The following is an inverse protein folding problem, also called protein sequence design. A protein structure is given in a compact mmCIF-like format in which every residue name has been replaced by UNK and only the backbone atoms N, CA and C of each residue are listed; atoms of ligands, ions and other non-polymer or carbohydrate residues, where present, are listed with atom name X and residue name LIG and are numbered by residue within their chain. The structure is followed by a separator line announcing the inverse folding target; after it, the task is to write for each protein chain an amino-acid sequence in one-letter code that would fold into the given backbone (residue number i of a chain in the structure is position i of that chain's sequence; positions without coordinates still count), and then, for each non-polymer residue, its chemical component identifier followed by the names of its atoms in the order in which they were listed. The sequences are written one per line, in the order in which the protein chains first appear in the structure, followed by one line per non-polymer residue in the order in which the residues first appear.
data_IF_270406042530
#
_entry.id   IF_270406042530
#
_cell.length_a   1.000
_cell.length_b   1.000
_cell.length_c   1.000
_cell.angle_alpha   90.00
_cell.angle_beta   90.00
_cell.angle_gamma   90.00
#
_symmetry.space_group_name_H-M   'P 1'
#
loop_
_entity.id
_entity.type
_entity.pdbx_description
1 polymer ?
#
# COMPACT_ATOMS: atom_id res chain seq x y z
N UNK A 1 -37.93 -31.56 -18.55
CA UNK A 1 -37.02 -31.54 -17.57
C UNK A 1 -35.74 -30.70 -18.25
N UNK A 2 -34.95 -31.13 -19.39
CA UNK A 2 -33.88 -30.33 -20.57
C UNK A 2 -34.24 -28.77 -20.25
N UNK A 3 -34.89 -27.77 -20.31
CA UNK A 3 -35.35 -26.52 -20.30
C UNK A 3 -34.84 -25.85 -18.94
N UNK A 4 -35.34 -26.42 -17.57
CA UNK A 4 -35.20 -26.10 -16.36
C UNK A 4 -33.55 -26.51 -16.27
N UNK A 5 -33.00 -27.26 -16.62
CA UNK A 5 -31.89 -27.08 -16.73
C UNK A 5 -31.12 -26.24 -17.01
N UNK A 6 -31.00 -26.01 -18.30
CA UNK A 6 -30.49 -24.97 -18.97
C UNK A 6 -30.81 -23.23 -18.46
N UNK A 7 -31.54 -23.39 -17.60
CA UNK A 7 -32.20 -22.10 -16.95
C UNK A 7 -31.65 -21.98 -15.59
N UNK A 8 -31.09 -23.18 -14.82
CA UNK A 8 -30.50 -23.45 -13.63
C UNK A 8 -28.41 -22.73 -14.14
N UNK A 9 -28.10 -23.81 -15.38
CA UNK A 9 -27.19 -22.99 -15.73
C UNK A 9 -26.87 -21.72 -16.12
N UNK A 10 -27.89 -20.72 -16.64
CA UNK A 10 -27.67 -19.73 -16.99
C UNK A 10 -27.37 -19.13 -15.49
N UNK A 11 -28.45 -19.35 -14.85
CA UNK A 11 -28.46 -18.94 -13.25
C UNK A 11 -26.89 -18.72 -12.30
N UNK A 12 -26.61 -19.97 -12.50
CA UNK A 12 -25.63 -20.38 -11.94
C UNK A 12 -24.38 -19.60 -12.39
N UNK A 13 -24.19 -19.68 -13.92
CA UNK A 13 -23.02 -18.57 -14.70
C UNK A 13 -23.02 -17.24 -14.02
N UNK A 14 -24.37 -17.04 -13.68
CA UNK A 14 -24.49 -15.39 -13.83
C UNK A 14 -23.62 -14.94 -12.15
N UNK A 15 -24.44 -16.22 -11.50
CA UNK A 15 -23.90 -15.85 -9.48
C UNK A 15 -22.58 -16.47 -10.26
N UNK A 16 -21.98 -17.44 -10.62
CA UNK A 16 -20.37 -17.20 -10.66
C UNK A 16 -19.76 -16.33 -11.10
N UNK A 17 -20.15 -15.31 -12.04
CA UNK A 17 -19.42 -14.24 -12.77
C UNK A 17 -19.23 -13.24 -11.72
N UNK A 18 -20.74 -13.17 -11.08
CA UNK A 18 -20.99 -11.72 -10.29
C UNK A 18 -19.97 -11.99 -8.64
N UNK A 19 -19.64 -13.46 -8.47
CA UNK A 19 -18.84 -13.63 -7.36
C UNK A 19 -17.41 -13.49 -7.56
N UNK A 20 -17.06 -13.49 -9.13
CA UNK A 20 -15.84 -13.60 -9.74
C UNK A 20 -15.31 -12.10 -9.36
N UNK A 21 -16.13 -11.50 -10.12
CA UNK A 21 -15.64 -9.76 -10.22
C UNK A 21 -15.82 -9.32 -9.05
N UNK A 22 -16.72 -9.63 -7.70
CA UNK A 22 -16.09 -9.55 -6.44
C UNK A 22 -15.02 -9.63 -5.98
N UNK A 23 -14.88 -10.64 -6.00
CA UNK A 23 -13.31 -11.37 -5.79
C UNK A 23 -12.09 -10.49 -6.10
N UNK A 24 -12.15 -9.84 -7.49
CA UNK A 24 -11.10 -9.04 -7.94
C UNK A 24 -11.49 -7.81 -7.61
N UNK A 25 -11.96 -7.44 -7.26
CA UNK A 25 -12.38 -6.31 -6.92
C UNK A 25 -11.81 -5.68 -5.51
N UNK A 26 -10.97 -6.67 -4.78
CA UNK A 26 -10.35 -6.03 -3.63
C UNK A 26 -8.93 -5.42 -4.33
N UNK A 27 -9.17 -4.05 -4.26
CA UNK A 27 -8.06 -2.91 -4.33
C UNK A 27 -7.29 -2.83 -3.19
N UNK A 28 -6.00 -3.34 -3.10
CA UNK A 28 -5.45 -2.96 -2.27
C UNK A 28 -5.27 -1.54 -2.05
N UNK A 29 -5.83 -1.24 -1.07
CA UNK A 29 -5.77 0.68 -0.73
C UNK A 29 -4.15 0.63 -0.46
N UNK A 30 -3.76 1.39 -1.59
CA UNK A 30 -2.17 1.89 -1.19
C UNK A 30 -2.37 2.74 -0.20
N UNK A 31 -1.95 2.83 1.12
CA UNK A 31 -1.68 3.23 2.11
C UNK A 31 -0.21 4.61 2.27
N UNK A 32 -0.62 5.24 1.99
CA UNK A 32 0.47 6.58 2.98
C UNK A 32 0.55 6.40 3.93
N UNK A 33 0.81 6.04 5.23
CA UNK A 33 1.17 5.80 6.50
C UNK A 33 1.91 7.16 6.73
N UNK A 34 2.98 8.22 6.66
CA UNK A 34 3.41 9.75 6.89
C UNK A 34 3.22 10.43 5.38
N UNK A 35 3.19 11.45 6.09
CA UNK A 35 3.82 12.49 5.27
C UNK A 35 5.06 12.08 4.89
N UNK A 36 5.59 13.30 3.98
CA UNK A 36 7.24 12.97 3.64
C UNK A 36 7.71 14.24 4.71
N UNK A 37 8.92 13.76 5.41
CA UNK A 37 10.01 14.64 6.67
C UNK A 37 11.16 14.36 6.28
N UNK A 38 11.88 15.49 6.82
CA UNK A 38 13.14 15.45 6.55
C UNK A 38 14.24 14.62 7.34
N UNK A 39 15.23 14.19 7.53
CA UNK A 39 16.26 13.91 8.65
C UNK A 39 17.52 14.02 7.80
N UNK A 40 18.64 13.59 8.93
CA UNK A 40 20.49 13.94 8.78
C UNK A 40 20.75 15.30 7.70
N UNK A 41 20.37 16.76 8.20
CA UNK A 41 20.85 17.93 7.67
C UNK A 41 22.14 17.75 7.49
N UNK A 42 22.81 17.86 6.14
CA UNK A 42 23.97 18.06 5.75
C UNK A 42 24.21 19.83 5.17
N UNK A 43 25.14 20.29 5.50
CA UNK A 43 25.75 21.77 4.59
C UNK A 43 24.89 21.51 2.83
N UNK A 44 24.76 20.90 2.19
CA UNK A 44 24.35 20.28 0.69
C UNK A 44 23.32 19.63 0.86
N UNK A 45 22.91 18.57 2.01
CA UNK A 45 22.08 17.45 1.36
C UNK A 45 20.84 17.60 2.56
N UNK A 46 19.89 16.79 2.18
CA UNK A 46 18.91 16.11 3.25
C UNK A 46 18.29 15.07 3.27
N UNK A 47 17.85 14.21 3.95
CA UNK A 47 17.10 12.71 3.81
C UNK A 47 15.49 13.31 3.56
N UNK A 48 14.57 12.98 2.40
CA UNK A 48 13.13 12.95 2.28
C UNK A 48 12.93 11.85 3.36
N UNK A 49 12.15 11.48 4.02
CA UNK A 49 11.54 9.81 4.53
C UNK A 49 10.23 10.03 4.06
N UNK A 50 9.79 9.01 4.06
CA UNK A 50 7.87 8.66 4.25
C UNK A 50 7.90 7.11 4.09
N UNK A 51 6.71 6.84 4.55
CA UNK A 51 6.43 4.82 5.00
C UNK A 51 5.13 5.26 4.30
N UNK A 52 5.02 3.62 3.76
CA UNK A 52 4.08 3.30 2.97
C UNK A 52 3.74 1.52 3.46
N UNK A 53 2.27 1.33 3.27
CA UNK A 53 2.17 -0.41 3.15
C UNK A 53 2.29 -0.75 1.92
N UNK A 54 3.13 -0.02 0.95
CA UNK A 54 3.12 -0.88 0.19
C UNK A 54 4.93 -0.50 -0.64
N UNK A 55 5.72 -1.94 -1.16
CA UNK A 55 7.07 -1.59 -1.74
C UNK A 55 7.18 -0.12 -3.13
N UNK A 56 6.26 -0.23 -3.76
CA UNK A 56 6.18 0.14 -5.33
C UNK A 56 7.91 0.35 -5.61
N UNK A 57 7.81 0.56 -7.43
CA UNK A 57 8.97 0.64 -7.89
C UNK A 57 10.17 1.62 -8.04
N UNK A 58 9.51 2.95 -8.14
CA UNK A 58 9.70 4.38 -8.33
C UNK A 58 10.04 5.46 -8.13
N UNK A 59 9.70 4.99 -6.77
CA UNK A 59 9.59 6.07 -5.37
C UNK A 59 10.35 7.31 -5.71
N UNK A 60 10.24 8.67 -5.81
CA UNK A 60 10.94 9.94 -6.16
C UNK A 60 10.39 11.44 -5.50
N UNK A 61 11.72 11.86 -5.43
CA UNK A 61 11.67 13.24 -4.78
C UNK A 61 11.95 14.30 -5.66
N UNK A 62 10.96 15.36 -6.42
CA UNK A 62 11.45 16.54 -7.39
C UNK A 62 11.62 17.97 -6.33
N UNK A 63 12.66 18.44 -6.26
CA UNK A 63 13.08 19.26 -5.79
C UNK A 63 13.95 20.46 -6.84
N UNK A 64 14.15 21.67 -6.24
CA UNK A 64 14.78 22.62 -6.72
C UNK A 64 13.47 23.95 -7.04
N UNK A 65 13.41 24.92 -7.71
CA UNK A 65 12.97 26.28 -7.87
C UNK A 65 11.28 25.88 -8.66
N UNK A 66 11.88 24.79 -9.31
CA UNK A 66 11.27 24.48 -10.57
C UNK A 66 10.30 22.96 -10.67
N UNK A 67 11.03 22.10 -9.62
CA UNK A 67 11.13 20.91 -9.51
C UNK A 67 11.45 20.03 -10.76
N UNK A 68 13.07 20.79 -11.08
CA UNK A 68 13.27 20.31 -12.27
C UNK A 68 14.53 19.18 -11.93
N UNK A 69 14.94 18.45 -10.90
CA UNK A 69 16.17 18.08 -10.22
C UNK A 69 15.31 16.81 -9.65
N UNK A 70 15.55 15.48 -10.16
CA UNK A 70 15.04 14.65 -9.15
C UNK A 70 15.61 13.71 -8.53
N UNK A 71 15.30 13.27 -7.33
CA UNK A 71 16.22 11.82 -6.33
C UNK A 71 15.10 10.43 -6.23
N UNK A 72 16.18 9.80 -6.42
CA UNK A 72 15.38 7.98 -6.71
C UNK A 72 15.30 7.92 -5.12
N UNK A 73 14.21 7.09 -4.34
CA UNK A 73 14.55 6.89 -3.26
C UNK A 73 15.18 5.57 -3.16
N UNK A 74 15.50 5.23 -2.06
CA UNK A 74 15.92 4.27 -1.66
C UNK A 74 14.99 3.45 -0.92
N UNK A 75 13.93 2.16 -1.03
CA UNK A 75 13.01 1.63 -0.43
C UNK A 75 13.44 0.32 0.13
N UNK A 76 12.94 0.19 1.33
CA UNK A 76 13.36 -0.69 2.41
C UNK A 76 12.59 -1.19 2.93
N UNK A 77 12.03 -2.75 3.19
CA UNK A 77 11.50 -3.33 3.98
C UNK A 77 11.35 -2.98 5.36
N UNK A 78 10.93 -2.76 6.52
CA UNK A 78 11.13 -2.85 8.00
C UNK A 78 10.49 -3.94 8.75
N UNK A 79 11.46 -4.39 8.92
CA UNK A 79 11.26 -6.09 9.06
C UNK A 79 10.69 -6.67 10.58
N UNK A 80 10.70 -5.20 11.25
CA UNK A 80 10.52 -5.65 13.02
C UNK A 80 9.64 -4.34 13.29
N UNK A 81 8.42 -4.08 12.44
CA UNK A 81 7.38 -3.36 12.66
C UNK A 81 5.98 -4.27 12.66
N UNK A 82 5.20 -3.59 14.17
CA UNK A 82 4.02 -4.41 14.08
C UNK A 82 3.04 -3.30 15.13
N UNK A 83 1.85 -3.72 15.16
CA UNK A 83 0.77 -3.38 16.17
C UNK A 83 0.32 -4.41 16.92
N UNK A 84 0.20 -3.71 18.16
CA UNK A 84 -0.82 -4.33 19.32
C UNK A 84 -1.88 -3.22 19.49
N UNK A 85 -2.08 -3.75 21.13
CA UNK A 85 -3.58 -3.21 21.64
C UNK A 85 -3.55 -2.24 21.86
N UNK A 86 -2.30 -1.33 22.45
CA UNK A 86 -2.54 -0.16 22.43
C UNK A 86 -2.34 1.10 21.05
N UNK A 87 -2.41 0.38 20.16
CA UNK A 87 -2.39 1.05 19.29
C UNK A 87 -3.65 1.69 18.41
N UNK A 88 -2.97 3.08 17.77
CA UNK A 88 -4.38 3.87 18.03
C UNK A 88 -4.65 3.57 16.34
N UNK A 89 -5.46 2.94 15.70
CA UNK A 89 -5.51 2.57 14.96
C UNK A 89 -6.56 2.62 14.28
N UNK A 90 -7.72 2.47 13.10
CA UNK A 90 -8.98 2.04 12.83
C UNK A 90 -9.66 0.68 13.41
N UNK A 91 -8.62 -0.24 13.10
CA UNK A 91 -8.57 -1.72 13.59
C UNK A 91 -8.05 -1.80 15.31
N UNK A 92 -8.80 -2.73 16.03
CA UNK A 92 -8.51 -2.74 17.43
C UNK A 92 -7.66 -4.09 17.14
N UNK A 93 -5.97 -4.29 17.37
CA UNK A 93 -5.24 -5.38 17.54
C UNK A 93 -5.36 -5.99 18.82
N UNK A 94 -5.74 -6.91 18.53
CA UNK A 94 -5.53 -8.09 19.96
C UNK A 94 -4.25 -8.86 20.63
N UNK A 95 -3.29 -9.00 19.52
CA UNK A 95 -1.90 -9.17 19.74
C UNK A 95 -1.17 -8.79 18.91
N UNK A 96 0.13 -8.65 19.49
CA UNK A 96 1.38 -8.28 18.20
C UNK A 96 1.20 -8.99 16.94
N UNK A 97 1.13 -7.97 15.96
CA UNK A 97 0.40 -8.14 15.12
C UNK A 97 1.72 -7.52 14.02
N UNK A 98 2.22 -8.20 13.14
CA UNK A 98 3.54 -7.78 12.02
C UNK A 98 2.74 -7.00 10.97
N UNK A 99 3.63 -5.64 10.86
CA UNK A 99 3.08 -4.75 9.69
C UNK A 99 4.27 -4.90 8.27
N UNK A 100 3.64 -5.23 7.25
CA UNK A 100 4.55 -4.53 6.23
C UNK A 100 4.53 -3.10 6.10
N UNK A 101 6.00 -2.58 6.46
CA UNK A 101 5.66 -1.44 6.23
C UNK A 101 7.37 -1.13 5.21
N UNK A 102 7.37 -0.50 4.44
CA UNK A 102 8.22 0.22 3.70
C UNK A 102 8.41 1.66 3.90
N UNK A 103 10.07 1.61 4.12
CA UNK A 103 10.80 3.21 4.10
C UNK A 103 11.13 3.74 3.09
N UNK A 104 11.10 4.34 2.82
CA UNK A 104 11.96 4.97 1.11
C UNK A 104 12.61 6.34 1.61
N UNK A 105 13.86 6.32 1.18
CA UNK A 105 14.51 7.61 1.39
C UNK A 105 15.38 8.26 0.10
N UNK A 106 15.17 9.58 -0.26
CA UNK A 106 15.91 10.23 -1.03
C UNK A 106 16.83 11.62 -0.62
N UNK A 107 18.01 11.59 -1.14
CA UNK A 107 19.19 12.53 -0.86
C UNK A 107 19.01 13.68 -1.78
#
# INVERSE_FOLDING_TARGET
MKFLEILLCYFCLGFIVVVLVNTLNTSEQLTLLSDPFLQLPTPNSIRVVWFTEFAGDKHQVFYDNNLAKTSLATTTKLSKVAEDKNSQTSIQYTKNTPRDIWRHEAI
#
